data_IF_289303239563
#
_entry.id   IF_289303239563
#
_cell.length_a   1.000
_cell.length_b   1.000
_cell.length_c   1.000
_cell.angle_alpha   90.00
_cell.angle_beta   90.00
_cell.angle_gamma   90.00
#
_symmetry.space_group_name_H-M   'P 1'
#
loop_
_entity.id
_entity.type
_entity.pdbx_description
1 polymer ?
#
# COMPACT_ATOMS: atom_id res chain seq x y z
N UNK A 1 8.03 4.68 -75.98
CA UNK A 1 7.73 5.03 -74.39
C UNK A 1 8.38 3.97 -73.36
N UNK A 2 9.46 4.66 -72.39
CA UNK A 2 9.70 4.11 -71.29
C UNK A 2 8.96 4.09 -69.89
N UNK A 3 8.27 3.61 -69.57
CA UNK A 3 7.22 3.81 -67.90
C UNK A 3 8.75 3.71 -67.17
N UNK A 4 8.47 4.53 -66.38
CA UNK A 4 9.54 4.51 -65.47
C UNK A 4 8.64 4.43 -63.88
N UNK A 5 9.02 3.02 -63.38
CA UNK A 5 7.98 2.81 -62.24
C UNK A 5 9.06 3.65 -60.86
N UNK A 6 8.69 4.30 -60.32
CA UNK A 6 9.02 4.97 -58.89
C UNK A 6 8.96 4.17 -57.67
N UNK A 7 9.45 2.76 -57.03
CA UNK A 7 9.33 2.82 -56.00
C UNK A 7 9.76 3.44 -54.71
N UNK A 8 8.52 3.85 -53.88
CA UNK A 8 8.53 4.68 -52.84
C UNK A 8 8.60 3.52 -51.29
N UNK A 9 9.81 3.60 -51.12
CA UNK A 9 10.30 2.69 -49.82
C UNK A 9 9.41 4.18 -48.97
N UNK A 10 8.17 3.13 -48.12
CA UNK A 10 8.20 3.97 -47.14
C UNK A 10 8.30 3.17 -45.66
N UNK A 11 9.70 4.12 -44.94
CA UNK A 11 10.08 3.65 -43.32
C UNK A 11 8.80 4.04 -42.73
N UNK A 12 8.73 3.01 -41.91
CA UNK A 12 7.68 3.00 -40.75
C UNK A 12 8.82 2.71 -39.64
N UNK A 13 8.83 3.97 -38.72
CA UNK A 13 9.70 4.32 -37.79
C UNK A 13 8.52 3.66 -36.53
N UNK A 14 8.82 2.50 -35.80
CA UNK A 14 8.12 2.24 -34.42
C UNK A 14 8.59 3.06 -33.63
N UNK A 15 7.99 3.85 -33.13
CA UNK A 15 8.00 4.28 -31.66
C UNK A 15 7.59 3.65 -30.81
N UNK A 16 8.95 3.03 -29.91
CA UNK A 16 8.34 2.34 -28.69
C UNK A 16 8.19 3.73 -27.66
N UNK A 17 6.87 3.24 -27.43
CA UNK A 17 6.39 3.85 -26.21
C UNK A 17 7.23 3.40 -25.10
N UNK A 18 8.08 4.07 -24.25
CA UNK A 18 8.72 3.51 -22.75
C UNK A 18 7.38 3.77 -21.96
N UNK A 19 6.40 2.83 -21.57
CA UNK A 19 5.77 3.14 -20.37
C UNK A 19 6.56 3.71 -19.21
N UNK A 20 6.95 4.54 -18.48
CA UNK A 20 7.01 4.75 -17.33
C UNK A 20 6.55 4.16 -16.30
N UNK A 21 6.87 3.10 -16.13
CA UNK A 21 6.19 2.96 -14.46
C UNK A 21 6.54 4.03 -13.85
N UNK A 22 5.43 5.15 -13.57
CA UNK A 22 5.24 6.32 -12.97
C UNK A 22 5.01 5.93 -11.50
N UNK A 23 5.66 6.06 -10.66
CA UNK A 23 5.87 5.34 -9.38
C UNK A 23 4.79 6.08 -8.47
N UNK A 24 3.87 5.96 -8.21
CA UNK A 24 2.53 6.84 -7.46
C UNK A 24 2.99 7.24 -6.38
N UNK A 25 3.62 8.59 -7.08
CA UNK A 25 4.52 9.10 -5.58
C UNK A 25 3.02 9.44 -4.62
N UNK A 26 2.35 8.93 -3.52
CA UNK A 26 1.27 9.66 -2.43
C UNK A 26 2.48 10.81 -2.42
N UNK A 27 1.15 11.67 -2.92
CA UNK A 27 1.27 13.26 -2.75
C UNK A 27 0.46 13.22 -0.92
N UNK A 28 1.90 14.07 -0.33
CA UNK A 28 1.52 14.19 1.24
C UNK A 28 0.33 14.99 1.36
N UNK A 29 -0.17 13.95 2.51
CA UNK A 29 -1.64 13.99 2.64
C UNK A 29 -2.09 15.43 3.58
N UNK A 30 -2.69 15.64 3.20
CA UNK A 30 -3.31 17.00 4.09
C UNK A 30 -4.47 16.76 4.84
N UNK A 31 -4.49 16.63 6.13
CA UNK A 31 -5.42 16.51 6.86
C UNK A 31 -6.43 17.44 6.79
N UNK A 32 -7.62 17.13 6.85
CA UNK A 32 -9.33 17.79 6.30
C UNK A 32 -9.29 17.56 5.14
N UNK A 33 -7.95 17.13 4.09
CA UNK A 33 -8.45 16.75 2.63
C UNK A 33 -8.74 15.56 1.99
N UNK A 34 -9.62 14.98 1.47
CA UNK A 34 -10.24 14.01 1.36
C UNK A 34 -10.41 14.11 -1.04
N UNK A 35 -9.43 12.72 -1.39
CA UNK A 35 -9.78 12.23 -2.59
C UNK A 35 -10.42 11.66 -2.84
N UNK A 36 -11.54 11.65 -3.52
CA UNK A 36 -12.51 10.88 -4.41
C UNK A 36 -12.24 11.07 -5.80
N UNK A 37 -12.18 10.11 -6.42
CA UNK A 37 -12.07 9.28 -7.96
C UNK A 37 -13.71 8.51 -8.18
N UNK A 38 -14.24 8.81 -9.34
CA UNK A 38 -15.47 8.09 -9.15
C UNK A 38 -15.60 8.51 -11.12
N UNK A 39 -15.55 6.90 -11.60
CA UNK A 39 -15.67 6.30 -12.63
C UNK A 39 -16.92 5.46 -13.08
N UNK A 40 -17.56 6.09 -14.56
CA UNK A 40 -18.76 5.20 -14.85
C UNK A 40 -17.51 3.99 -16.01
N UNK A 41 -18.17 2.72 -16.62
CA UNK A 41 -17.82 2.43 -17.14
C UNK A 41 -18.95 1.22 -17.60
N UNK A 42 -19.83 1.52 -18.81
CA UNK A 42 -20.92 1.16 -19.18
C UNK A 42 -22.22 0.85 -18.08
N UNK A 43 -22.34 0.30 -17.46
CA UNK A 43 -23.40 -0.15 -16.33
C UNK A 43 -22.46 -0.26 -14.65
N UNK A 44 -21.30 -0.09 -15.01
CA UNK A 44 -20.53 -0.24 -13.88
C UNK A 44 -20.28 1.47 -13.00
N UNK A 45 -20.37 1.82 -11.85
CA UNK A 45 -20.38 2.41 -11.40
C UNK A 45 -19.13 2.22 -10.25
N UNK A 46 -17.85 3.44 -10.10
CA UNK A 46 -17.03 2.97 -9.42
C UNK A 46 -16.46 3.84 -8.24
N UNK A 47 -16.02 3.97 -7.46
CA UNK A 47 -15.66 5.13 -6.21
C UNK A 47 -14.45 4.69 -5.56
N UNK A 48 -13.27 5.25 -5.59
CA UNK A 48 -11.92 5.44 -4.62
C UNK A 48 -11.99 6.59 -3.99
N UNK A 49 -12.10 6.25 -2.64
CA UNK A 49 -11.62 7.47 -1.51
C UNK A 49 -10.40 7.26 -1.17
N UNK A 50 -10.10 8.77 -0.74
CA UNK A 50 -8.66 8.46 -0.23
C UNK A 50 -8.38 9.29 1.02
N UNK A 51 -8.44 9.13 2.21
CA UNK A 51 -9.01 10.11 3.37
C UNK A 51 -7.17 9.22 4.24
N UNK A 52 -6.37 10.69 5.05
CA UNK A 52 -5.65 10.93 5.90
C UNK A 52 -6.20 9.73 6.80
N UNK A 53 -5.73 9.17 7.90
CA UNK A 53 -6.09 8.49 9.24
C UNK A 53 -6.75 9.61 10.21
N UNK A 54 -6.06 10.65 10.52
CA UNK A 54 -6.14 11.85 10.80
C UNK A 54 -7.91 12.43 11.11
N UNK A 55 -8.51 12.11 9.54
CA UNK A 55 -9.83 12.67 9.06
C UNK A 55 -10.88 11.38 9.54
N UNK A 56 -10.17 9.87 9.69
CA UNK A 56 -10.97 8.77 9.72
C UNK A 56 -11.04 8.80 11.07
N UNK A 57 -10.05 8.45 11.81
CA UNK A 57 -9.83 7.85 13.10
C UNK A 57 -9.13 8.66 14.32
N UNK A 58 -8.82 10.06 13.68
CA UNK A 58 -7.85 10.76 14.72
C UNK A 58 -6.28 10.33 14.90
N UNK A 59 -5.82 9.95 14.04
CA UNK A 59 -4.63 9.28 14.44
C UNK A 59 -4.13 8.92 12.80
N UNK A 60 -2.73 8.75 12.60
CA UNK A 60 -2.02 8.12 11.51
C UNK A 60 -0.88 7.25 11.90
N UNK A 61 -0.48 7.37 12.70
CA UNK A 61 -0.04 6.17 13.21
C UNK A 61 -0.43 4.51 13.32
N UNK A 62 0.68 3.32 13.67
CA UNK A 62 -0.09 2.19 14.29
C UNK A 62 -0.59 2.20 15.44
N UNK A 63 -2.57 1.48 15.09
CA UNK A 63 -2.54 1.58 16.64
C UNK A 63 -2.14 0.82 17.29
N UNK A 64 -1.29 1.19 18.30
CA UNK A 64 -1.27 0.90 19.53
C UNK A 64 -1.41 0.53 21.20
N UNK A 65 -3.04 0.86 20.86
CA UNK A 65 -3.66 0.58 21.58
C UNK A 65 -5.05 0.21 21.86
N UNK A 66 -5.52 -0.81 22.06
CA UNK A 66 -7.02 -1.62 21.72
C UNK A 66 -8.13 -0.37 22.02
N UNK A 67 -7.97 0.98 22.58
CA UNK A 67 -9.06 2.07 21.69
C UNK A 67 -8.72 2.47 20.72
N UNK A 68 -7.00 2.36 19.88
CA UNK A 68 -7.43 2.89 18.60
C UNK A 68 -7.86 1.85 18.21
N UNK A 69 -7.39 0.79 17.84
CA UNK A 69 -7.39 -0.55 17.38
C UNK A 69 -9.31 -0.93 17.14
N UNK A 70 -10.17 0.20 18.15
CA UNK A 70 -11.34 -0.23 18.15
C UNK A 70 -11.95 0.95 17.29
N UNK A 71 -10.88 2.26 17.21
CA UNK A 71 -11.46 2.92 16.64
C UNK A 71 -11.63 2.71 14.56
N UNK A 72 -10.76 1.87 14.66
CA UNK A 72 -9.87 1.50 13.23
C UNK A 72 -11.09 0.11 12.83
N UNK A 73 -11.41 -0.20 13.67
CA UNK A 73 -12.47 -1.61 13.69
C UNK A 73 -13.80 -1.05 13.46
N UNK A 74 -14.18 0.22 14.10
CA UNK A 74 -15.38 0.62 13.95
C UNK A 74 -15.25 1.59 12.30
N UNK A 75 -14.81 2.19 12.11
CA UNK A 75 -14.30 2.85 11.08
C UNK A 75 -14.46 1.80 9.34
N UNK A 76 -13.98 0.61 9.53
CA UNK A 76 -14.32 -0.25 8.71
C UNK A 76 -15.55 -0.73 8.27
N UNK A 77 -16.34 -1.15 10.23
CA UNK A 77 -17.57 -1.96 9.88
C UNK A 77 -18.79 -0.39 9.30
N UNK A 78 -17.85 0.90 9.49
CA UNK A 78 -18.81 1.89 8.52
C UNK A 78 -18.82 1.71 7.49
N UNK A 79 -17.54 1.79 6.73
CA UNK A 79 -17.63 2.20 5.18
C UNK A 79 -17.48 0.70 4.65
N UNK A 80 -17.47 -0.78 5.12
CA UNK A 80 -17.52 -1.80 4.75
C UNK A 80 -19.28 -1.49 3.73
N UNK A 81 -20.10 -0.89 4.23
CA UNK A 81 -21.44 -0.43 3.56
C UNK A 81 -21.20 1.13 2.80
N UNK A 82 -21.40 0.90 1.76
CA UNK A 82 -21.13 1.81 0.80
C UNK A 82 -22.85 3.13 1.02
N UNK A 83 -23.82 2.37 1.62
CA UNK A 83 -24.75 3.21 1.91
C UNK A 83 -24.85 3.84 2.90
N UNK A 84 -23.68 3.71 3.83
CA UNK A 84 -23.67 4.84 4.78
C UNK A 84 -22.69 6.08 4.43
N UNK A 85 -22.03 5.71 3.08
CA UNK A 85 -21.28 7.10 2.83
C UNK A 85 -21.75 7.38 1.27
N UNK A 86 -22.70 6.88 1.07
CA UNK A 86 -23.31 7.28 -0.62
C UNK A 86 -24.90 7.27 -0.88
N UNK A 87 -25.66 8.12 -1.21
CA UNK A 87 -27.11 7.68 -0.78
C UNK A 87 -27.74 7.71 -2.79
N UNK A 88 -27.09 6.90 -3.59
CA UNK A 88 -27.62 6.54 -4.78
C UNK A 88 -29.15 6.73 -5.07
N UNK A 89 -29.48 7.59 -6.59
CA UNK A 89 -31.13 7.80 -6.14
C UNK A 89 -31.39 6.04 -7.03
N UNK A 90 -32.63 5.30 -6.27
CA UNK A 90 -33.29 4.01 -6.41
C UNK A 90 -33.72 3.94 -7.78
N UNK A 91 -33.75 4.90 -9.08
CA UNK A 91 -34.32 5.04 -9.78
C UNK A 91 -33.02 4.12 -10.95
N UNK A 92 -31.87 4.23 -10.77
CA UNK A 92 -30.48 3.95 -11.39
C UNK A 92 -30.87 2.52 -11.03
N UNK A 93 -31.11 1.73 -10.28
CA UNK A 93 -31.16 0.28 -9.69
C UNK A 93 -30.22 -0.46 -9.71
N UNK A 94 -28.80 0.32 -8.99
CA UNK A 94 -27.95 -0.13 -8.30
C UNK A 94 -27.47 -1.58 -7.53
N UNK A 95 -26.76 -1.93 -7.54
CA UNK A 95 -26.47 -3.44 -6.38
C UNK A 95 -25.20 -2.89 -6.12
N UNK A 96 -24.43 -2.80 -4.95
CA UNK A 96 -23.17 -3.10 -5.04
C UNK A 96 -23.17 -4.38 -5.02
N UNK A 97 -21.86 -4.48 -5.66
CA UNK A 97 -21.02 -5.76 -6.13
C UNK A 97 -19.58 -5.74 -5.58
N UNK A 98 -18.87 -5.21 -5.51
CA UNK A 98 -17.67 -5.66 -4.21
C UNK A 98 -17.47 -3.80 -3.13
N UNK A 99 -16.43 -4.02 -2.38
CA UNK A 99 -16.23 -3.14 -1.12
C UNK A 99 -15.30 -3.96 -0.66
N UNK A 100 -13.89 -2.95 -1.02
CA UNK A 100 -12.45 -3.02 -0.80
C UNK A 100 -12.05 -1.75 0.45
N UNK A 101 -11.17 -2.11 1.40
CA UNK A 101 -11.17 -1.15 2.55
C UNK A 101 -9.20 -1.31 2.81
N UNK A 102 -8.42 -0.84 2.62
CA UNK A 102 -7.02 -0.70 2.77
C UNK A 102 -6.52 0.46 3.68
N UNK A 103 -5.97 0.41 4.79
CA UNK A 103 -5.43 1.14 5.32
C UNK A 103 -3.78 0.91 6.15
N UNK A 104 -3.14 1.80 6.02
CA UNK A 104 -1.51 1.22 6.76
C UNK A 104 -1.62 1.52 8.48
N UNK A 105 -2.55 1.26 9.15
CA UNK A 105 -2.32 1.94 10.96
C UNK A 105 -2.49 0.74 11.71
N UNK A 106 -2.83 -0.95 10.94
CA UNK A 106 -2.42 -2.14 11.71
C UNK A 106 -1.29 -2.27 11.90
N UNK A 107 -0.75 -2.91 12.77
CA UNK A 107 0.49 -3.65 13.21
C UNK A 107 0.57 -4.44 11.84
N UNK A 108 1.58 -4.84 10.82
CA UNK A 108 1.78 -6.07 10.13
C UNK A 108 1.63 -7.67 10.77
N UNK A 109 0.91 -8.33 11.58
CA UNK A 109 1.05 -9.21 12.30
C UNK A 109 1.68 -10.47 11.26
N UNK A 110 3.31 -10.01 10.81
CA UNK A 110 3.96 -10.66 10.45
C UNK A 110 3.54 -12.33 10.92
N UNK A 111 2.69 -13.03 10.41
CA UNK A 111 2.76 -14.29 10.67
C UNK A 111 3.90 -15.13 9.45
N UNK A 112 4.49 -15.26 10.53
CA UNK A 112 5.91 -16.07 10.56
C UNK A 112 5.30 -17.24 10.51
N UNK A 113 5.08 -17.96 9.57
CA UNK A 113 4.71 -19.54 9.12
C UNK A 113 6.33 -19.42 9.19
N UNK A 114 6.95 -20.19 10.44
CA UNK A 114 7.87 -21.12 10.59
C UNK A 114 7.58 -21.97 10.64
N UNK A 115 7.36 -22.82 8.99
CA UNK A 115 7.64 -24.05 8.95
C UNK A 115 8.56 -24.60 10.00
N UNK A 116 8.31 -25.40 10.55
CA UNK A 116 9.08 -25.93 11.71
C UNK A 116 9.81 -27.13 10.89
N UNK A 117 10.96 -26.79 10.47
CA UNK A 117 11.77 -27.47 10.10
C UNK A 117 12.63 -28.03 11.87
N UNK A 118 12.21 -29.27 11.48
CA UNK A 118 12.30 -30.15 12.78
C UNK A 118 14.11 -30.66 12.13
N UNK A 119 15.11 -29.85 13.27
CA UNK A 119 16.13 -30.33 13.16
C UNK A 119 16.31 -31.62 13.87
N UNK A 120 16.85 -32.63 13.37
CA UNK A 120 16.63 -34.16 13.32
C UNK A 120 18.37 -33.66 14.27
N UNK A 121 17.90 -34.39 15.55
CA UNK A 121 18.98 -34.24 16.51
C UNK A 121 20.45 -35.46 15.87
N UNK A 122 21.54 -34.65 15.33
CA UNK A 122 22.69 -35.51 15.34
C UNK A 122 23.29 -36.09 16.48
N UNK A 123 22.84 -37.00 17.07
CA UNK A 123 23.78 -37.50 18.11
C UNK A 123 25.36 -37.65 17.83
N UNK A 124 26.37 -36.71 18.29
CA UNK A 124 27.65 -36.52 17.78
C UNK A 124 28.00 -37.95 19.33
N UNK A 125 28.62 -39.10 18.58
CA UNK A 125 29.00 -40.47 18.89
C UNK A 125 30.41 -39.46 19.77
N UNK A 126 30.26 -40.32 21.27
CA UNK A 126 31.55 -40.27 22.11
C UNK A 126 32.69 -40.62 21.18
N UNK A 127 33.54 -39.90 21.19
CA UNK A 127 35.18 -40.41 20.90
C UNK A 127 35.87 -40.55 22.03
N UNK A 128 35.87 -41.70 22.62
CA UNK A 128 36.85 -42.39 23.80
C UNK A 128 38.19 -41.63 23.24
N UNK A 129 39.11 -41.20 24.27
CA UNK A 129 40.02 -41.76 25.26
C UNK A 129 41.41 -41.84 24.79
N UNK A 130 42.15 -40.91 23.92
CA UNK A 130 43.95 -41.80 23.81
C UNK A 130 44.71 -41.04 24.50
N UNK A 131 45.41 -41.55 25.62
CA UNK A 131 46.86 -41.16 26.71
C UNK A 131 47.67 -41.47 25.89
N UNK A 132 47.82 -39.74 25.99
CA UNK A 132 49.68 -39.91 25.55
C UNK A 132 50.04 -39.45 26.84
N UNK A 133 51.18 -40.86 27.06
CA UNK A 133 52.50 -41.02 27.86
C UNK A 133 53.29 -39.67 28.29
N UNK A 134 54.01 -39.08 28.86
CA UNK A 134 54.93 -38.34 29.72
C UNK A 134 56.07 -38.63 29.03
N UNK A 135 56.93 -37.77 28.09
CA UNK A 135 57.88 -37.34 27.90
C UNK A 135 58.45 -35.76 27.68
N UNK A 136 59.69 -36.09 29.33
CA UNK A 136 60.20 -34.91 29.42
C UNK A 136 61.16 -34.96 28.68
N UNK A 137 61.70 -33.35 28.06
CA UNK A 137 63.29 -33.02 27.78
C UNK A 137 63.45 -31.30 28.14
N UNK A 138 64.28 -31.38 28.81
CA UNK A 138 64.97 -30.16 29.73
C UNK A 138 65.62 -29.11 28.12
N UNK A 139 65.24 -27.92 28.87
CA UNK A 139 66.06 -26.78 28.29
C UNK A 139 66.99 -26.32 26.97
N UNK A 140 66.07 -25.27 26.02
CA UNK A 140 67.37 -24.73 25.46
C UNK A 140 66.53 -22.66 25.70
N UNK A 141 67.22 -22.21 25.86
CA UNK A 141 66.76 -21.06 26.10
C UNK A 141 66.93 -20.29 24.52
N UNK A 142 66.15 -19.06 24.62
CA UNK A 142 66.58 -17.85 23.92
C UNK A 142 66.22 -17.98 22.34
N UNK A 143 64.84 -17.39 22.04
CA UNK A 143 64.45 -16.86 20.83
C UNK A 143 63.58 -15.57 20.80
N UNK A 144 63.86 -14.54 20.84
CA UNK A 144 63.20 -13.46 20.45
C UNK A 144 62.15 -12.86 19.66
N UNK A 145 61.33 -12.41 20.12
CA UNK A 145 60.25 -11.23 19.50
C UNK A 145 59.79 -12.06 17.80
N UNK A 146 58.49 -12.14 18.11
CA UNK A 146 57.25 -11.82 16.42
C UNK A 146 56.02 -11.64 17.16
N UNK A 147 56.00 -10.75 17.67
CA UNK A 147 55.13 -9.51 17.85
C UNK A 147 53.91 -9.95 16.27
N UNK A 148 53.10 -10.96 16.72
CA UNK A 148 52.08 -10.72 15.82
C UNK A 148 50.43 -10.62 16.07
N UNK A 149 50.43 -9.04 16.05
CA UNK A 149 49.19 -8.45 16.58
C UNK A 149 48.46 -8.57 14.97
N UNK A 150 47.48 -9.64 15.34
CA UNK A 150 46.15 -9.55 14.39
C UNK A 150 44.95 -9.22 15.33
N UNK A 151 45.01 -7.75 15.03
CA UNK A 151 43.69 -6.81 15.01
C UNK A 151 42.76 -7.37 13.84
N UNK A 152 42.08 -8.81 14.74
CA UNK A 152 40.95 -8.27 13.42
C UNK A 152 39.72 -8.05 14.39
N UNK A 153 39.92 -6.50 13.82
CA UNK A 153 38.33 -5.62 14.32
C UNK A 153 37.53 -6.00 12.97
N UNK A 154 36.58 -7.39 13.08
CA UNK A 154 35.06 -7.26 12.28
C UNK A 154 34.63 -6.22 12.86
N UNK A 155 34.62 -4.88 12.67
CA UNK A 155 33.25 -4.08 12.96
C UNK A 155 32.54 -4.51 11.74
N UNK A 156 31.60 -5.15 12.07
CA UNK A 156 30.38 -5.50 11.33
C UNK A 156 29.16 -4.50 11.22
N UNK A 157 29.40 -3.28 11.25
CA UNK A 157 28.03 -2.48 11.51
C UNK A 157 27.34 -2.49 10.76
N UNK A 158 26.34 -3.38 10.99
CA UNK A 158 25.29 -3.78 9.89
C UNK A 158 24.43 -2.68 10.49
N UNK A 159 24.54 -1.44 9.96
CA UNK A 159 23.86 -0.56 9.95
C UNK A 159 22.42 -0.95 8.91
N UNK A 160 21.27 -1.66 9.97
CA UNK A 160 20.26 -2.02 8.85
C UNK A 160 19.38 -0.39 9.61
N UNK A 161 19.37 0.04 8.82
CA UNK A 161 18.62 1.02 8.07
C UNK A 161 17.76 0.66 7.98
N UNK A 162 16.49 0.17 8.77
CA UNK A 162 15.32 0.11 8.84
C UNK A 162 14.86 1.53 8.90
N UNK A 163 14.90 1.81 7.16
CA UNK A 163 13.57 2.55 6.59
C UNK A 163 12.35 2.32 7.07
N UNK A 164 12.07 2.71 8.55
CA UNK A 164 10.81 2.80 9.01
C UNK A 164 9.73 3.50 7.85
N UNK A 165 9.43 3.19 7.03
CA UNK A 165 8.34 3.46 5.91
C UNK A 165 7.58 3.88 6.73
N UNK A 166 7.46 5.37 7.79
CA UNK A 166 6.24 5.99 8.46
C UNK A 166 5.82 6.08 7.44
N UNK A 167 4.79 4.94 7.43
CA UNK A 167 3.75 5.29 6.13
C UNK A 167 2.53 5.95 6.83
N UNK A 168 2.38 7.03 6.64
CA UNK A 168 1.03 8.09 6.83
C UNK A 168 0.15 7.26 6.97
N UNK A 169 -0.75 6.88 7.59
CA UNK A 169 -1.61 6.13 7.27
C UNK A 169 -3.09 6.46 7.11
N UNK A 170 -3.63 6.03 5.58
CA UNK A 170 -4.02 6.23 4.59
C UNK A 170 -5.07 5.20 5.18
N UNK A 171 -6.73 5.59 4.01
CA UNK A 171 -7.72 5.02 4.11
C UNK A 171 -7.75 5.03 2.89
N UNK A 172 -7.72 3.67 2.20
CA UNK A 172 -8.28 3.42 0.55
C UNK A 172 -9.20 3.15 0.66
N UNK A 173 -10.46 3.59 0.19
CA UNK A 173 -11.50 2.43 0.67
C UNK A 173 -12.85 2.93 -1.15
N UNK A 174 -12.82 1.31 -1.86
CA UNK A 174 -13.26 1.42 -3.04
C UNK A 174 -14.62 0.86 -3.16
N UNK A 175 -15.97 0.82 -3.91
CA UNK A 175 -16.74 0.48 -3.77
C UNK A 175 -17.31 0.37 -5.30
N UNK A 176 -17.86 -1.00 -5.39
CA UNK A 176 -18.00 -1.43 -6.75
C UNK A 176 -19.62 -1.26 -7.24
N UNK A 177 -20.27 -1.04 -7.84
CA UNK A 177 -21.86 -1.20 -8.36
C UNK A 177 -22.02 -1.29 -9.39
N UNK A 178 -23.01 -1.87 -9.93
CA UNK A 178 -23.82 -1.99 -11.38
C UNK A 178 -25.27 -1.91 -11.16
N UNK A 179 -25.41 -0.93 -11.55
CA UNK A 179 -26.66 -0.11 -12.14
C UNK A 179 -27.78 -0.40 -13.16
N UNK A 180 -28.14 -0.37 -13.48
CA UNK A 180 -29.96 -0.81 -14.72
C UNK A 180 -29.55 0.46 -15.26
N UNK A 181 -29.48 1.99 -15.12
CA UNK A 181 -30.11 2.84 -15.58
C UNK A 181 -28.79 3.91 -15.34
N UNK A 182 -27.68 4.13 -15.53
CA UNK A 182 -26.88 5.26 -15.60
C UNK A 182 -26.91 6.29 -16.20
N UNK A 183 -27.68 6.56 -17.29
CA UNK A 183 -27.83 7.42 -18.33
C UNK A 183 -28.72 8.62 -17.28
N UNK A 184 -29.54 7.98 -16.44
CA UNK A 184 -30.26 8.66 -15.58
C UNK A 184 -29.97 9.29 -14.29
N UNK A 185 -28.41 9.06 -14.19
CA UNK A 185 -27.46 9.66 -13.30
C UNK A 185 -27.43 11.22 -13.29
N UNK A 186 -27.54 11.95 -12.62
CA UNK A 186 -27.22 13.05 -12.22
C UNK A 186 -26.56 14.03 -11.35
N UNK A 187 -27.16 12.99 -9.88
CA UNK A 187 -26.62 13.55 -9.02
C UNK A 187 -26.54 12.21 -7.70
N UNK A 188 -25.58 12.30 -6.66
CA UNK A 188 -25.10 11.36 -5.85
C UNK A 188 -25.25 12.19 -4.24
N UNK A 189 -25.60 11.93 -3.26
CA UNK A 189 -25.40 12.59 -1.94
C UNK A 189 -24.45 11.89 -1.24
N UNK A 190 -23.50 12.18 -0.96
CA UNK A 190 -22.18 11.83 0.08
C UNK A 190 -22.77 12.32 2.16
N UNK A 191 -22.85 11.09 2.59
CA UNK A 191 -23.20 11.16 3.71
C UNK A 191 -21.41 11.10 4.78
N UNK A 192 -20.25 11.68 3.79
CA UNK A 192 -18.90 11.25 4.38
C UNK A 192 -18.60 12.44 5.62
N UNK A 193 -19.15 13.46 5.58
CA UNK A 193 -18.82 14.95 6.48
C UNK A 193 -19.49 14.35 7.72
N UNK A 194 -21.01 13.75 7.66
CA UNK A 194 -21.62 13.48 9.05
C UNK A 194 -20.89 12.38 9.45
N UNK A 195 -19.94 11.19 9.19
CA UNK A 195 -18.93 10.08 9.70
C UNK A 195 -17.70 10.65 10.16
N UNK A 196 -17.08 11.58 9.37
CA UNK A 196 -15.76 12.05 9.35
C UNK A 196 -15.88 13.42 9.51
N UNK A 197 -16.20 14.45 10.41
CA UNK A 197 -16.44 15.56 10.79
C UNK A 197 -14.88 16.84 10.43
N UNK A 198 -14.19 15.71 10.81
CA UNK A 198 -12.54 16.57 10.79
C UNK A 198 -11.98 16.43 9.38
N UNK A 199 -13.22 16.33 8.14
CA UNK A 199 -12.55 16.06 6.75
C UNK A 199 -13.41 17.49 6.71
N UNK A 200 -12.19 18.51 6.43
CA UNK A 200 -12.88 20.12 6.08
C UNK A 200 -13.67 20.32 4.23
N UNK A 201 -12.75 19.57 3.28
CA UNK A 201 -13.28 19.30 2.08
C UNK A 201 -12.93 17.67 1.44
N UNK A 202 -13.61 17.95 0.53
CA UNK A 202 -13.10 16.10 -0.60
C UNK A 202 -13.09 17.19 -2.03
N UNK A 203 -12.26 16.60 -2.27
CA UNK A 203 -11.40 17.15 -3.88
C UNK A 203 -12.55 16.03 -4.93
N UNK A 204 -13.35 16.05 -5.63
CA UNK A 204 -13.91 14.79 -6.33
C UNK A 204 -13.54 14.65 -7.92
N UNK A 205 -12.77 13.60 -8.74
CA UNK A 205 -12.72 13.70 -9.97
C UNK A 205 -13.58 12.45 -10.53
N UNK A 206 -14.19 12.93 -11.18
CA UNK A 206 -15.42 12.35 -12.35
C UNK A 206 -14.80 12.01 -13.83
N UNK A 207 -14.98 10.47 -13.74
CA UNK A 207 -14.75 10.13 -15.47
C UNK A 207 -15.78 9.45 -15.85
N UNK A 208 -17.07 9.81 -16.55
CA UNK A 208 -18.15 9.39 -17.04
C UNK A 208 -18.00 9.74 -18.70
N UNK A 209 -19.24 8.41 -19.37
CA UNK A 209 -19.19 9.30 -20.70
C UNK A 209 -19.17 10.34 -21.32
N UNK A 210 -19.76 11.56 -20.71
CA UNK A 210 -20.14 12.67 -20.93
C UNK A 210 -19.00 13.35 -21.13
N UNK A 211 -17.66 12.79 -20.13
CA UNK A 211 -16.44 13.12 -20.09
C UNK A 211 -15.59 13.23 -18.77
N UNK A 212 -15.09 14.07 -18.51
CA UNK A 212 -14.47 14.52 -17.25
C UNK A 212 -14.58 15.91 -16.75
N UNK A 213 -14.95 15.83 -15.51
CA UNK A 213 -14.74 16.62 -14.25
C UNK A 213 -14.18 16.64 -12.89
N UNK A 214 -13.96 18.03 -12.71
CA UNK A 214 -13.48 18.17 -10.76
C UNK A 214 -14.56 19.09 -10.18
N UNK A 215 -14.55 18.88 -9.25
CA UNK A 215 -15.71 19.39 -7.98
C UNK A 215 -14.78 19.48 -6.64
N UNK A 216 -14.90 20.62 -5.93
CA UNK A 216 -14.95 20.58 -4.80
C UNK A 216 -16.26 20.31 -3.57
N UNK A 217 -16.20 19.20 -2.49
CA UNK A 217 -17.44 19.66 -1.58
C UNK A 217 -17.20 20.10 -0.34
N UNK A 218 -17.58 20.37 0.39
CA UNK A 218 -17.66 20.90 1.93
C UNK A 218 -18.51 20.10 3.15
N UNK A 219 -18.75 20.32 4.03
CA UNK A 219 -19.91 19.94 4.91
C UNK A 219 -21.47 20.57 4.64
N UNK A 220 -21.50 22.02 4.08
CA UNK A 220 -22.72 22.11 3.69
C UNK A 220 -23.04 22.13 2.22
N UNK A 221 -22.30 21.42 1.02
CA UNK A 221 -22.77 21.21 -0.19
C UNK A 221 -21.75 19.55 -0.36
N UNK A 222 -22.58 18.59 0.04
CA UNK A 222 -22.60 17.46 0.09
C UNK A 222 -23.09 16.58 -1.24
N UNK A 223 -23.64 17.17 -2.15
CA UNK A 223 -23.86 16.35 -3.65
C UNK A 223 -23.15 17.21 -4.82
N UNK A 224 -22.82 15.60 -5.08
CA UNK A 224 -21.65 15.36 -6.67
C UNK A 224 -22.77 15.61 -7.41
N UNK A 225 -22.20 16.19 -8.29
CA UNK A 225 -23.25 16.25 -9.47
C UNK A 225 -23.02 15.94 -10.89
N UNK A 226 -22.93 14.82 -11.69
CA UNK A 226 -22.42 14.13 -13.14
C UNK A 226 -23.05 15.26 -14.44
#
# INVERSE_FOLDING_TARGET
MKLRMTLLATMIVSSTAMANDEFRQHDAHVHGQVAMNIAQDGQDLLFEITAPGADVVGFEHTANTEAEKKKIANAEMLLAKADNIFTLPSSLGCTSVDTHIEHGLSAHDEHSDHDDHGHDDHEHDKHDDHGHDDHGHDNHADHSDHDHDHDHDHDHDHDHDHDQHDGHGEFTVQYQFTCSNLTDLSEIETQWFTHFPSTEKISVNLFTDKGQSARELNSTSTTIKF
#
